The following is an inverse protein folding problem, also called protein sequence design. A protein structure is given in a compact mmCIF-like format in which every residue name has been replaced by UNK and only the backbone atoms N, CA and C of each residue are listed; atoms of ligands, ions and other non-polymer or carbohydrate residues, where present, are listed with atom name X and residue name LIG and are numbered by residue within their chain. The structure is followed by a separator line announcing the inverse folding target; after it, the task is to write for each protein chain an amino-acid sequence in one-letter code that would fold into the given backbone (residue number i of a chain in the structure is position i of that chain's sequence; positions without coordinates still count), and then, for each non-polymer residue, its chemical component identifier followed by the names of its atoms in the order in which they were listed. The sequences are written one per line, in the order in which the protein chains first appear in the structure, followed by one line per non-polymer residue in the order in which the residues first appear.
data_IF_809229544441
#
_entry.id   IF_809229544441
#
_cell.length_a   1.000
_cell.length_b   1.000
_cell.length_c   1.000
_cell.angle_alpha   90.00
_cell.angle_beta   90.00
_cell.angle_gamma   90.00
#
_symmetry.space_group_name_H-M   'P 1'
#
loop_
_entity.id
_entity.type
_entity.pdbx_description
1 polymer ?
#
# COMPACT_ATOMS: atom_id res chain seq x y z
N UNK A 1 -10.25 16.62 -9.72
CA UNK A 1 -9.45 14.94 -10.02
C UNK A 1 -8.60 14.93 -9.73
N UNK A 2 -8.45 13.40 -8.95
CA UNK A 2 -6.80 13.62 -8.49
C UNK A 2 -5.62 13.38 -9.52
N UNK A 3 -4.97 13.72 -9.19
CA UNK A 3 -3.18 13.78 -10.15
C UNK A 3 -3.36 12.20 -10.75
N UNK A 4 -3.04 12.01 -11.65
CA UNK A 4 -2.89 10.09 -12.53
C UNK A 4 -1.43 10.30 -12.49
N UNK A 5 -0.52 10.71 -12.33
CA UNK A 5 0.91 10.41 -12.17
C UNK A 5 1.52 11.04 -10.88
N UNK A 6 2.20 10.09 -9.88
CA UNK A 6 2.81 10.45 -8.77
C UNK A 6 3.74 9.48 -8.26
N UNK A 7 4.75 9.96 -7.08
CA UNK A 7 5.33 9.13 -6.34
C UNK A 7 5.53 10.24 -4.93
N UNK A 8 5.09 9.70 -3.87
CA UNK A 8 4.89 10.49 -2.26
C UNK A 8 5.45 9.72 -1.33
N UNK A 9 6.13 10.45 -0.11
CA UNK A 9 5.73 9.69 0.80
C UNK A 9 4.83 10.04 2.19
N UNK A 10 4.31 9.33 2.26
CA UNK A 10 2.99 9.12 3.51
C UNK A 10 3.88 8.50 4.61
N UNK A 11 3.38 9.31 5.69
CA UNK A 11 3.08 8.74 7.00
C UNK A 11 1.48 8.00 7.45
N UNK A 12 2.18 6.64 7.61
CA UNK A 12 1.11 5.83 7.93
C UNK A 12 0.66 4.94 9.19
N UNK A 13 -0.20 5.27 9.66
CA UNK A 13 -0.82 4.02 10.97
C UNK A 13 -1.33 2.79 10.24
N UNK A 14 -0.70 1.88 10.67
CA UNK A 14 -0.62 0.49 9.87
C UNK A 14 -1.83 -0.25 11.80
N UNK A 15 -3.01 -0.10 11.41
CA UNK A 15 -3.54 -1.41 12.56
C UNK A 15 -3.83 -2.84 12.34
N UNK A 16 -3.16 -3.49 12.72
CA UNK A 16 -3.35 -5.31 12.42
C UNK A 16 -4.18 -6.07 13.63
N UNK A 17 -4.63 -7.17 12.27
CA UNK A 17 -5.83 -7.95 13.19
C UNK A 17 -5.52 -9.53 12.76
N UNK A 18 -6.32 -10.52 13.02
CA UNK A 18 -6.25 -11.49 12.51
C UNK A 18 -7.46 -11.22 11.10
N UNK A 19 -6.61 -12.75 10.23
CA UNK A 19 -7.27 -12.69 9.13
C UNK A 19 -8.91 -12.82 8.68
N UNK A 20 -9.35 -13.36 9.95
CA UNK A 20 -10.61 -13.91 10.03
C UNK A 20 -11.37 -13.35 10.72
N UNK A 21 -10.90 -12.07 11.92
CA UNK A 21 -11.40 -11.31 12.36
C UNK A 21 -11.02 -9.43 11.71
N UNK A 22 -10.67 -9.36 10.83
CA UNK A 22 -9.98 -7.65 10.85
C UNK A 22 -10.93 -6.58 11.29
N UNK A 23 -11.60 -6.40 12.13
CA UNK A 23 -12.20 -5.79 13.28
C UNK A 23 -11.60 -5.86 14.59
N UNK A 24 -11.14 -7.08 15.11
CA UNK A 24 -10.42 -7.12 16.45
C UNK A 24 -8.73 -7.15 16.17
N UNK A 25 -9.00 -5.36 16.21
CA UNK A 25 -7.17 -4.70 15.92
C UNK A 25 -6.61 -4.98 17.46
N UNK A 26 -5.29 -5.76 17.10
CA UNK A 26 -4.55 -5.79 18.48
C UNK A 26 -3.46 -5.07 18.63
N UNK A 27 -2.45 -4.66 17.25
CA UNK A 27 -1.36 -4.31 17.05
C UNK A 27 -1.54 -3.20 16.43
N UNK A 28 -1.24 -2.06 16.88
CA UNK A 28 -0.62 -0.58 15.53
C UNK A 28 0.70 -0.42 15.71
N UNK A 29 1.14 0.11 14.47
CA UNK A 29 2.92 0.58 14.17
C UNK A 29 2.38 1.68 13.56
N UNK A 30 3.43 2.84 13.27
CA UNK A 30 3.30 4.21 12.58
C UNK A 30 5.02 3.84 11.45
N UNK A 31 4.37 4.07 9.92
CA UNK A 31 5.44 3.51 9.30
C UNK A 31 5.46 4.83 8.20
N UNK A 32 6.64 4.83 7.68
CA UNK A 32 6.48 5.71 6.54
C UNK A 32 6.59 4.54 5.32
N UNK A 33 5.71 5.13 4.45
CA UNK A 33 5.46 4.44 2.94
C UNK A 33 5.51 5.20 2.06
N UNK A 34 5.83 4.40 0.91
CA UNK A 34 5.88 5.05 -0.48
C UNK A 34 4.67 5.21 -1.56
N UNK A 35 3.87 5.99 -1.52
CA UNK A 35 2.83 5.61 -2.82
C UNK A 35 3.30 6.22 -3.87
N UNK A 36 2.43 5.60 -4.95
CA UNK A 36 2.73 5.92 -6.16
C UNK A 36 1.40 5.10 -7.34
N UNK A 37 0.80 6.43 -7.95
CA UNK A 37 0.19 6.37 -9.13
C UNK A 37 0.49 6.19 -10.77
N UNK A 38 0.32 5.84 -11.47
CA UNK A 38 1.15 5.27 -12.23
C UNK A 38 0.10 4.57 -13.42
N UNK A 39 0.24 4.59 -14.65
CA UNK A 39 -0.04 3.47 -16.29
C UNK A 39 -0.25 4.94 -16.67
N UNK A 40 -1.10 5.03 -17.72
CA UNK A 40 -1.37 5.62 -19.17
C UNK A 40 -2.62 6.62 -18.47
N UNK A 41 -3.61 5.89 -17.52
CA UNK A 41 -5.05 6.44 -16.79
C UNK A 41 -4.40 6.47 -15.76
N UNK A 42 -3.41 6.28 -15.25
CA UNK A 42 -3.59 6.32 -13.85
C UNK A 42 -4.03 5.14 -12.79
N UNK A 43 -4.24 4.13 -13.68
CA UNK A 43 -4.95 3.44 -12.73
C UNK A 43 -4.25 2.04 -11.99
N UNK A 44 -3.05 2.60 -11.76
CA UNK A 44 -2.29 1.51 -10.92
C UNK A 44 -1.67 2.53 -9.75
N UNK A 45 -1.78 1.80 -8.95
CA UNK A 45 -1.61 1.81 -7.56
C UNK A 45 -0.49 1.07 -6.23
N UNK A 46 0.49 1.61 -6.60
CA UNK A 46 1.32 0.86 -5.61
C UNK A 46 2.03 1.74 -4.10
N UNK A 47 1.69 0.38 -2.96
CA UNK A 47 1.70 0.64 -1.59
C UNK A 47 3.13 0.45 -0.78
N UNK A 48 4.36 0.77 -0.97
CA UNK A 48 5.24 0.22 -0.62
C UNK A 48 5.74 0.63 1.12
N UNK A 49 5.96 -0.10 1.84
CA UNK A 49 6.24 -0.33 3.19
C UNK A 49 7.93 0.25 3.75
N UNK A 50 8.31 1.42 4.14
CA UNK A 50 9.48 2.36 3.98
C UNK A 50 10.46 2.77 5.12
N UNK A 51 10.05 2.21 6.47
CA UNK A 51 10.65 1.93 7.09
C UNK A 51 9.49 2.70 8.31
N UNK A 52 10.46 2.80 9.80
CA UNK A 52 9.34 3.55 10.86
C UNK A 52 9.39 5.00 10.84
N UNK A 53 7.98 5.27 11.04
CA UNK A 53 8.00 6.71 11.17
C UNK A 53 7.95 6.75 12.74
N UNK A 54 8.28 8.36 13.21
CA UNK A 54 8.54 9.10 14.35
C UNK A 54 6.71 9.52 14.51
N UNK A 55 6.32 9.70 15.26
CA UNK A 55 4.60 10.11 15.26
C UNK A 55 4.99 11.44 15.29
N UNK A 56 5.31 12.56 15.32
CA UNK A 56 5.51 14.03 15.09
C UNK A 56 6.81 14.46 14.08
N UNK A 57 7.27 13.27 12.68
CA UNK A 57 8.16 13.90 11.87
C UNK A 57 6.73 14.05 10.62
N UNK A 58 7.08 15.68 10.20
CA UNK A 58 6.96 16.11 9.57
C UNK A 58 6.93 16.03 7.83
N UNK A 59 8.29 15.45 7.97
CA UNK A 59 9.76 15.61 6.93
C UNK A 59 9.88 13.87 6.70
N UNK A 60 9.59 13.03 5.67
CA UNK A 60 9.73 11.48 5.31
C UNK A 60 11.67 11.97 4.99
N UNK A 61 12.13 10.60 5.32
CA UNK A 61 13.61 10.87 5.07
C UNK A 61 13.93 10.84 3.63
N UNK A 62 15.31 11.38 3.12
CA UNK A 62 15.36 11.31 2.19
C UNK A 62 15.95 9.96 1.36
N UNK A 63 16.14 9.02 1.88
CA UNK A 63 16.80 7.89 1.69
C UNK A 63 15.37 6.51 1.74
N UNK A 64 14.61 7.27 2.09
CA UNK A 64 13.37 5.40 1.95
C UNK A 64 13.17 4.66 0.59
N UNK A 65 13.42 3.55 1.11
CA UNK A 65 13.70 2.17 0.42
C UNK A 65 12.37 1.78 0.71
N UNK A 66 11.52 1.40 -0.50
CA UNK A 66 10.29 0.28 -1.00
C UNK A 66 10.39 -1.16 -0.12
N UNK A 67 10.09 -1.36 0.79
CA UNK A 67 10.34 -3.11 1.11
C UNK A 67 9.31 -4.26 1.10
N UNK A 68 7.87 -3.63 1.65
CA UNK A 68 6.71 -4.66 0.49
C UNK A 68 5.74 -3.96 -0.16
N UNK A 69 5.46 -4.19 -1.23
CA UNK A 69 4.73 -3.71 -2.06
C UNK A 69 3.09 -4.16 -2.27
N UNK A 70 2.65 -3.48 -1.73
CA UNK A 70 0.59 -3.55 -2.67
C UNK A 70 0.77 -3.30 -4.00
N UNK A 71 -0.20 -3.85 -4.57
CA UNK A 71 -0.83 -3.65 -6.24
C UNK A 71 -1.81 -3.19 -6.05
N UNK A 72 -2.10 -2.07 -6.13
CA UNK A 72 -3.81 -1.55 -6.38
C UNK A 72 -3.87 -1.57 -8.12
N UNK A 73 -5.23 -1.81 -8.58
CA UNK A 73 -5.79 -1.13 -10.01
C UNK A 73 -6.95 -0.90 -9.82
N UNK A 74 -7.13 0.62 -10.45
CA UNK A 74 -8.24 1.41 -10.36
C UNK A 74 -9.33 0.88 -10.91
N UNK A 75 -10.63 0.97 -10.14
CA UNK A 75 -12.17 0.47 -9.98
C UNK A 75 -13.13 1.99 -10.20
N UNK A 76 -12.89 3.08 -9.52
CA UNK A 76 -13.91 3.92 -9.62
C UNK A 76 -12.64 5.05 -9.85
N UNK A 77 -13.21 6.36 -10.34
CA UNK A 77 -12.53 7.81 -9.97
C UNK A 77 -14.08 8.61 -10.05
N UNK A 78 -13.83 9.34 -8.84
CA UNK A 78 -14.87 9.89 -8.58
C UNK A 78 -15.00 11.70 -9.26
N UNK A 79 -16.31 11.50 -10.18
CA UNK A 79 -16.30 12.63 -10.99
C UNK A 79 -16.72 14.07 -10.50
N UNK A 80 -16.95 13.92 -9.47
CA UNK A 80 -17.43 15.44 -8.71
C UNK A 80 -16.55 15.71 -7.12
N UNK A 81 -15.54 14.65 -6.98
CA UNK A 81 -14.26 14.91 -5.63
C UNK A 81 -13.06 14.12 -5.43
N UNK A 82 -12.27 14.80 -5.34
CA UNK A 82 -10.85 14.22 -5.41
C UNK A 82 -10.42 13.21 -5.27
N UNK A 83 -11.30 11.43 -5.35
CA UNK A 83 -11.52 10.48 -4.80
C UNK A 83 -11.31 9.35 -5.79
N UNK A 84 -10.66 8.63 -5.48
CA UNK A 84 -10.10 7.30 -6.34
C UNK A 84 -10.27 6.05 -5.69
N UNK A 85 -10.77 5.23 -6.04
CA UNK A 85 -11.03 3.90 -5.20
C UNK A 85 -9.83 2.68 -6.32
N UNK A 86 -8.87 2.03 -5.67
CA UNK A 86 -8.84 1.01 -6.10
C UNK A 86 -9.21 -0.34 -5.42
N UNK A 87 -8.73 -1.49 -6.50
CA UNK A 87 -8.74 -2.90 -5.42
C UNK A 87 -7.41 -3.46 -5.26
N UNK A 88 -7.16 -4.04 -4.47
CA UNK A 88 -5.92 -4.80 -4.05
C UNK A 88 -5.37 -5.93 -4.81
N UNK A 89 -4.64 -6.67 -5.16
CA UNK A 89 -4.06 -7.16 -6.38
C UNK A 89 -3.65 -8.45 -5.41
N UNK A 90 -3.57 -9.91 -5.93
CA UNK A 90 -3.16 -10.94 -5.08
C UNK A 90 -1.96 -11.56 -5.97
N UNK A 91 -2.60 -11.14 -7.17
CA UNK A 91 -1.06 -11.15 -8.59
C UNK A 91 -0.79 -9.88 -9.32
N UNK A 92 0.17 -9.94 -9.15
CA UNK A 92 0.56 -8.54 -10.46
C UNK A 92 0.33 -9.13 -11.79
N UNK A 93 0.09 -8.24 -12.45
CA UNK A 93 0.02 -8.69 -14.30
C UNK A 93 1.65 -9.18 -14.63
N UNK A 94 1.48 -10.36 -15.36
CA UNK A 94 3.17 -10.75 -16.17
C UNK A 94 4.10 -9.31 -16.30
N UNK A 95 5.07 -9.77 -16.07
CA UNK A 95 6.10 -8.82 -16.58
C UNK A 95 6.39 -7.76 -15.78
N UNK A 96 5.39 -7.41 -14.91
CA UNK A 96 5.23 -5.86 -14.02
C UNK A 96 6.29 -6.19 -13.11
N UNK A 97 7.23 -5.16 -13.07
CA UNK A 97 8.48 -4.86 -11.93
C UNK A 97 7.75 -3.52 -10.67
N UNK A 98 8.23 -4.02 -9.63
CA UNK A 98 7.33 -3.22 -8.77
C UNK A 98 8.55 -2.85 -7.83
N UNK A 99 9.20 -1.92 -7.33
CA UNK A 99 9.85 -1.56 -6.24
C UNK A 99 9.51 -2.54 -5.25
N UNK A 100 10.64 -2.87 -4.17
CA UNK A 100 10.36 -4.11 -3.18
C UNK A 100 9.92 -5.31 -3.35
N UNK A 101 9.47 -6.09 -2.51
CA UNK A 101 9.37 -7.34 -2.80
C UNK A 101 7.21 -7.24 -3.03
N UNK A 102 6.79 -7.82 -4.20
CA UNK A 102 5.31 -7.65 -4.37
C UNK A 102 4.98 -8.62 -2.78
N UNK A 103 3.77 -7.99 -2.38
CA UNK A 103 3.19 -8.04 -1.19
C UNK A 103 1.65 -8.29 -1.19
N UNK A 104 1.21 -10.28 -1.32
CA UNK A 104 0.21 -10.31 -2.18
C UNK A 104 -1.17 -9.84 -1.14
N UNK A 105 -2.20 -9.04 -1.56
CA UNK A 105 -3.11 -8.84 -0.74
C UNK A 105 -4.49 -8.72 -1.59
N UNK A 106 -5.87 -8.52 -0.67
CA UNK A 106 -6.92 -8.47 -1.23
C UNK A 106 -7.99 -7.05 -0.46
N UNK A 107 -8.54 -6.60 -0.85
CA UNK A 107 -9.05 -5.26 -0.44
C UNK A 107 -9.12 -4.10 -0.98
N UNK A 108 -9.28 -3.47 -0.34
CA UNK A 108 -9.84 -2.21 -1.07
C UNK A 108 -8.65 -0.96 -0.77
N UNK A 109 -8.55 0.05 -1.55
CA UNK A 109 -7.92 0.94 -1.14
C UNK A 109 -8.64 2.42 -1.47
N UNK A 110 -8.71 3.60 -0.75
CA UNK A 110 -9.51 4.98 -1.05
C UNK A 110 -7.86 5.62 -1.23
N UNK A 111 -8.00 6.61 -2.02
CA UNK A 111 -7.06 7.82 -2.42
C UNK A 111 -7.71 8.91 -2.11
N UNK A 112 -7.44 10.03 -1.59
CA UNK A 112 -8.69 11.72 -1.24
C UNK A 112 -8.03 12.33 -1.26
N UNK A 113 -8.43 13.59 -1.31
CA UNK A 113 -8.21 14.73 -1.40
C UNK A 113 -6.82 15.60 -2.40
N UNK A 114 -6.83 16.82 -2.25
CA UNK A 114 -5.77 17.69 -3.21
C UNK A 114 -4.47 17.18 -3.32
N UNK A 115 -3.49 17.24 -3.99
CA UNK A 115 -1.96 17.00 -4.04
C UNK A 115 -1.22 17.22 -2.85
N UNK A 116 -1.58 18.35 -2.36
CA UNK A 116 -0.82 19.12 -1.49
C UNK A 116 -1.50 18.39 0.07
N UNK A 117 -2.59 17.29 0.21
CA UNK A 117 -3.54 16.99 1.72
C UNK A 117 -3.81 15.80 1.21
N UNK A 118 -3.11 14.90 0.13
CA UNK A 118 -3.48 13.67 0.11
C UNK A 118 -3.64 12.88 1.07
N UNK A 119 -4.98 12.14 0.94
CA UNK A 119 -5.14 11.06 2.33
C UNK A 119 -5.25 9.16 1.96
N UNK A 120 -4.96 8.76 2.01
CA UNK A 120 -4.89 7.18 2.04
C UNK A 120 -5.61 6.31 3.23
N UNK A 121 -6.52 5.60 2.49
CA UNK A 121 -6.93 4.50 3.44
C UNK A 121 -6.94 3.21 2.95
N UNK A 122 -6.63 1.85 3.34
CA UNK A 122 -6.93 0.97 3.22
C UNK A 122 -7.43 0.24 4.15
N UNK A 123 -8.42 -1.04 3.41
CA UNK A 123 -8.99 -2.25 3.93
C UNK A 123 -8.07 -3.32 3.51
N UNK A 124 -7.28 -4.23 4.30
CA UNK A 124 -6.67 -5.29 3.09
C UNK A 124 -6.47 -6.57 4.08
N UNK A 125 -7.01 -7.64 3.39
CA UNK A 125 -6.19 -9.08 3.80
C UNK A 125 -5.19 -9.44 3.44
N UNK A 126 -4.08 -10.14 3.84
CA UNK A 126 -3.18 -11.04 2.94
C UNK A 126 -2.45 -12.11 3.67
N UNK A 127 -2.61 -13.39 3.01
CA UNK A 127 -1.90 -14.52 3.33
C UNK A 127 -1.10 -14.88 2.11
N UNK A 128 0.18 -15.40 2.67
CA UNK A 128 1.34 -15.82 2.19
C UNK A 128 2.36 -16.66 2.60
N UNK A 129 3.05 -17.65 1.86
CA UNK A 129 4.11 -18.02 2.12
C UNK A 129 5.62 -17.64 1.30
N UNK A 130 6.72 -17.77 2.00
CA UNK A 130 7.58 -17.58 1.25
C UNK A 130 8.43 -18.41 0.37
N UNK A 131 9.07 -17.87 -0.52
CA UNK A 131 9.40 -18.46 -1.54
C UNK A 131 10.87 -17.62 -1.97
N UNK A 132 11.46 -18.63 -2.81
CA UNK A 132 12.38 -17.89 -4.08
C UNK A 132 12.34 -18.18 -5.30
N UNK A 133 12.74 -17.30 -6.14
CA UNK A 133 12.61 -16.95 -7.32
C UNK A 133 13.92 -16.31 -8.21
N UNK A 134 14.70 -17.21 -8.85
CA UNK A 134 15.86 -16.12 -9.75
C UNK A 134 16.75 -16.01 -8.15
N UNK A 135 17.04 -16.16 -6.95
CA UNK A 135 17.94 -16.03 -6.20
C UNK A 135 17.31 -14.78 -5.67
N UNK A 136 15.93 -14.03 -5.74
CA UNK A 136 15.13 -13.36 -4.81
C UNK A 136 14.24 -13.41 -4.24
N UNK A 137 14.05 -13.83 -2.85
CA UNK A 137 12.51 -13.60 -1.96
C UNK A 137 11.28 -13.10 -2.76
N UNK A 138 10.29 -14.14 -2.82
CA UNK A 138 8.41 -13.98 -2.72
C UNK A 138 8.04 -13.79 -2.01
N UNK A 139 6.68 -13.36 -2.55
CA UNK A 139 5.52 -13.62 -1.58
C UNK A 139 4.99 -14.48 -2.40
N UNK A 140 4.25 -15.64 -1.84
CA UNK A 140 3.44 -16.24 -3.28
C UNK A 140 1.84 -16.41 -1.93
N UNK A 141 0.99 -15.87 -2.58
CA UNK A 141 -0.70 -15.95 -2.18
C UNK A 141 -0.60 -16.88 -1.68
N UNK A 142 -1.74 -17.18 -0.77
CA UNK A 142 -2.48 -18.47 0.04
C UNK A 142 -3.85 -17.86 -0.22
N UNK A 143 -4.77 -18.16 -1.12
CA UNK A 143 -6.21 -17.92 -0.89
C UNK A 143 -7.06 -17.96 0.38
N UNK A 144 -6.84 -19.50 1.08
CA UNK A 144 -7.55 -19.89 2.28
C UNK A 144 -6.51 -20.13 3.05
N UNK A 145 -5.67 -19.73 3.96
CA UNK A 145 -4.97 -19.96 5.00
C UNK A 145 -5.78 -20.88 5.90
N UNK A 146 -4.85 -22.22 6.57
CA UNK A 146 -5.32 -22.51 7.63
C UNK A 146 -5.54 -21.58 8.85
N UNK A 147 -6.77 -21.97 9.72
CA UNK A 147 -6.88 -21.15 11.07
C UNK A 147 -5.65 -20.66 11.94
N UNK A 148 -5.42 -19.63 12.02
CA UNK A 148 -4.04 -18.96 12.58
C UNK A 148 -3.08 -19.23 12.23
N UNK A 149 -2.98 -19.15 10.74
CA UNK A 149 -1.85 -19.25 10.11
C UNK A 149 -0.87 -18.15 10.09
N UNK A 150 -0.17 -18.17 10.82
CA UNK A 150 0.75 -16.63 11.55
C UNK A 150 1.07 -15.83 10.34
N UNK A 151 1.30 -16.19 8.93
CA UNK A 151 1.29 -14.85 7.73
C UNK A 151 -0.01 -14.83 7.14
N UNK A 152 -1.27 -15.05 7.84
CA UNK A 152 -2.41 -14.85 7.12
C UNK A 152 -3.25 -13.41 8.47
N UNK A 153 -3.21 -12.33 7.90
CA UNK A 153 -3.54 -11.10 8.81
C UNK A 153 -4.23 -10.14 8.15
N UNK A 154 -4.79 -9.31 8.93
CA UNK A 154 -5.72 -8.08 7.98
C UNK A 154 -4.81 -7.06 8.45
N UNK A 155 -4.34 -5.95 7.79
CA UNK A 155 -4.71 -4.58 7.67
C UNK A 155 -5.64 -2.86 7.48
N UNK A 156 -5.31 -2.84 8.11
CA UNK A 156 -5.70 -1.08 8.38
C UNK A 156 -4.96 -0.13 8.23
N UNK A 157 -4.79 0.81 7.50
CA UNK A 157 -3.93 1.85 6.27
C UNK A 157 -4.63 3.17 6.71
N UNK A 158 -4.38 3.89 7.49
CA UNK A 158 -4.57 5.37 7.53
C UNK A 158 -3.45 5.85 6.98
N UNK A 159 -3.24 6.74 6.13
CA UNK A 159 -1.73 7.57 5.91
C UNK A 159 -1.99 8.87 5.07
N UNK A 160 -1.09 10.17 5.56
CA UNK A 160 -1.14 11.07 5.16
C UNK A 160 0.17 11.58 4.44
N UNK A 161 -0.10 11.99 3.57
CA UNK A 161 1.17 12.82 2.83
C UNK A 161 1.99 13.69 3.36
N UNK A 162 3.25 13.85 3.75
CA UNK A 162 4.10 14.13 4.03
C UNK A 162 5.18 14.92 2.96
N UNK A 163 5.69 15.90 3.34
CA UNK A 163 6.80 16.39 2.66
C UNK A 163 8.09 15.81 2.23
N UNK A 164 8.33 15.06 1.20
CA UNK A 164 9.46 14.35 0.89
C UNK A 164 10.64 14.88 -0.37
N UNK A 165 11.92 14.95 -0.17
CA UNK A 165 12.95 15.47 -1.58
C UNK A 165 12.55 14.33 -2.51
N UNK A 166 12.10 13.26 -2.52
CA UNK A 166 11.66 12.42 -3.53
C UNK A 166 10.14 12.33 -3.89
N UNK A 167 9.49 13.69 -3.78
CA UNK A 167 8.56 13.71 -4.30
C UNK A 167 8.28 14.05 -5.80
N UNK A 168 7.67 13.25 -6.54
CA UNK A 168 7.29 13.63 -7.98
C UNK A 168 5.95 13.71 -8.30
N UNK A 169 5.46 14.67 -9.34
CA UNK A 169 4.15 15.11 -9.75
C UNK A 169 4.07 15.28 -11.13
N UNK A 170 3.60 14.28 -11.78
CA UNK A 170 3.51 14.05 -13.40
C UNK A 170 2.25 14.61 -13.85
#
# INVERSE_FOLDING_TARGET
MLERGFVLAMSAHIAMSDYAKPAAIHTRIHEWIVVSRWGGEGEYLSISTAGQCGADEDLAPGGLRPNNTLLGLLVADASDQPQSTFLLLRQPPPSMQLAGTFFPAEGYVHLEGPAGKLRLSARARYSHSRGWENGRQILKDVPDPAPAAPEAMAWHIEAERRCWIGDLIA
#
